data_IF_872870065482
#
_entry.id   IF_872870065482
#
_cell.length_a   1.000
_cell.length_b   1.000
_cell.length_c   1.000
_cell.angle_alpha   90.00
_cell.angle_beta   90.00
_cell.angle_gamma   90.00
#
_symmetry.space_group_name_H-M   'P 1'
#
loop_
_entity.id
_entity.type
_entity.pdbx_description
1 polymer ?
#
# COMPACT_ATOMS: atom_id res chain seq x y z
N UNK A 1 15.30 16.30 -0.90
CA UNK A 1 15.07 15.83 -2.72
C UNK A 1 13.61 15.75 -2.47
N UNK A 2 12.65 16.10 -3.52
CA UNK A 2 11.26 16.97 -2.83
C UNK A 2 10.95 15.25 -4.53
N UNK A 3 10.30 14.38 -3.79
CA UNK A 3 9.97 13.39 -4.38
C UNK A 3 8.50 13.81 -5.32
N UNK A 4 8.87 14.38 -6.27
CA UNK A 4 7.30 14.31 -7.52
C UNK A 4 6.78 13.27 -7.13
N UNK A 5 5.89 13.64 -6.23
CA UNK A 5 4.48 12.83 -6.07
C UNK A 5 3.94 12.40 -7.16
N UNK A 6 3.98 10.97 -7.99
CA UNK A 6 3.89 11.00 -9.12
C UNK A 6 1.81 10.91 -9.09
N UNK A 7 1.42 11.77 -9.92
CA UNK A 7 0.23 11.75 -10.03
C UNK A 7 -0.38 10.53 -11.09
N UNK A 8 -0.83 9.30 -9.83
CA UNK A 8 -1.40 8.46 -10.15
C UNK A 8 -2.93 7.83 -10.99
N UNK A 9 -2.58 7.15 -12.16
CA UNK A 9 -3.80 7.09 -12.18
C UNK A 9 -5.31 6.39 -11.74
N UNK A 10 -5.99 7.08 -12.21
CA UNK A 10 -7.60 6.45 -10.84
C UNK A 10 -7.77 5.21 -11.15
N UNK A 11 -7.08 4.26 -12.55
CA UNK A 11 -7.03 2.64 -12.88
C UNK A 11 -6.22 1.88 -11.73
N UNK A 12 -4.67 3.07 -11.94
CA UNK A 12 -3.68 2.47 -10.96
C UNK A 12 -3.77 2.83 -9.42
N UNK A 13 -4.56 3.50 -9.00
CA UNK A 13 -5.44 3.55 -8.03
C UNK A 13 -6.27 2.10 -7.26
N UNK A 14 -7.25 2.08 -8.40
CA UNK A 14 -8.15 0.87 -7.99
C UNK A 14 -7.50 -0.22 -8.03
N UNK A 15 -6.48 -0.18 -9.10
CA UNK A 15 -5.79 -1.89 -8.81
C UNK A 15 -4.61 -2.18 -7.85
N UNK A 16 -4.18 -0.79 -7.01
CA UNK A 16 -3.42 -1.13 -5.60
C UNK A 16 -4.30 -1.37 -4.47
N UNK A 17 -5.65 -0.45 -5.09
CA UNK A 17 -7.05 -0.78 -3.52
C UNK A 17 -7.57 -2.16 -3.63
N UNK A 18 -7.35 -3.28 -4.77
CA UNK A 18 -7.61 -4.28 -4.85
C UNK A 18 -6.69 -5.09 -4.08
N UNK A 19 -5.19 -4.81 -4.80
CA UNK A 19 -4.43 -5.82 -3.88
C UNK A 19 -3.80 -5.47 -2.85
N UNK A 20 -4.03 -4.26 -2.34
CA UNK A 20 -3.83 -3.96 -0.68
C UNK A 20 -3.84 -4.73 0.28
N UNK A 21 -5.10 -5.23 0.79
CA UNK A 21 -5.38 -6.60 1.01
C UNK A 21 -4.53 -7.54 1.75
N UNK A 22 -4.06 -8.31 0.39
CA UNK A 22 -3.18 -9.10 0.24
C UNK A 22 -1.61 -8.83 0.10
N UNK A 23 -0.65 -7.26 -0.22
CA UNK A 23 0.08 -6.62 0.02
C UNK A 23 -0.01 -6.74 1.85
N UNK A 24 -0.83 -6.78 2.40
CA UNK A 24 -1.26 -6.50 3.93
C UNK A 24 -0.55 -7.75 4.66
N UNK A 25 -1.31 -8.99 4.10
CA UNK A 25 -1.19 -10.20 4.46
C UNK A 25 0.33 -10.54 4.26
N UNK A 26 1.24 -10.54 3.18
CA UNK A 26 2.25 -10.58 2.92
C UNK A 26 3.45 -9.93 3.84
N UNK A 27 3.14 -8.24 3.85
CA UNK A 27 3.71 -7.84 5.36
C UNK A 27 3.95 -8.28 6.63
N UNK A 28 2.55 -9.14 6.81
CA UNK A 28 2.40 -9.74 8.36
C UNK A 28 3.17 -10.63 8.03
N UNK A 29 3.55 -11.52 7.45
CA UNK A 29 4.27 -12.80 7.16
C UNK A 29 5.78 -12.66 6.50
N UNK A 30 6.01 -11.39 6.93
CA UNK A 30 7.38 -10.64 6.55
C UNK A 30 8.08 -10.73 5.03
N UNK A 31 7.30 -11.31 4.33
CA UNK A 31 7.46 -11.23 2.87
C UNK A 31 7.28 -10.38 1.39
N UNK A 32 7.98 -8.88 2.45
CA UNK A 32 7.68 -8.04 1.38
C UNK A 32 7.93 -8.32 0.45
N UNK A 33 9.02 -8.91 0.26
CA UNK A 33 10.24 -9.36 -0.93
C UNK A 33 8.93 -9.88 -2.29
N UNK A 34 7.90 -10.23 -2.06
CA UNK A 34 6.97 -10.77 -2.90
C UNK A 34 6.20 -9.93 -3.38
N UNK A 35 6.12 -8.85 -3.02
CA UNK A 35 5.49 -7.70 -3.23
C UNK A 35 6.02 -6.48 -4.36
N UNK A 36 5.88 -6.51 -5.48
CA UNK A 36 6.83 -5.47 -6.67
C UNK A 36 6.89 -4.16 -6.39
N UNK A 37 8.50 -3.95 -6.22
CA UNK A 37 8.79 -2.72 -5.80
C UNK A 37 8.21 -1.55 -6.54
N UNK A 38 7.82 -1.58 -7.38
CA UNK A 38 6.84 -0.59 -8.27
C UNK A 38 5.40 -0.20 -7.61
N UNK A 39 5.21 -1.46 -6.77
CA UNK A 39 3.75 -1.08 -5.96
C UNK A 39 4.07 -1.17 -4.48
N UNK A 40 5.32 -1.47 -4.02
CA UNK A 40 5.85 -1.07 -3.23
C UNK A 40 6.06 1.28 -2.53
N UNK A 41 6.22 1.82 -4.44
CA UNK A 41 6.56 3.11 -4.55
C UNK A 41 5.46 3.81 -4.57
N UNK A 42 4.14 2.88 -5.03
CA UNK A 42 2.91 3.69 -5.51
C UNK A 42 2.51 3.83 -4.05
N UNK A 43 2.45 2.41 -2.91
CA UNK A 43 2.01 2.78 -1.73
C UNK A 43 2.13 3.68 -1.23
N UNK A 44 3.67 3.49 -0.68
CA UNK A 44 4.21 4.93 -0.02
C UNK A 44 3.96 6.22 -0.58
N UNK A 45 3.89 6.58 -1.71
CA UNK A 45 3.63 7.64 -2.58
C UNK A 45 2.38 8.17 -2.00
N UNK A 46 1.13 7.14 -2.16
CA UNK A 46 -0.06 7.67 -1.65
C UNK A 46 -0.42 7.43 0.01
N UNK A 47 0.91 7.11 0.62
CA UNK A 47 0.51 7.34 2.27
C UNK A 47 -0.03 5.80 2.83
N UNK A 48 -0.03 4.86 1.90
CA UNK A 48 -0.44 3.89 2.53
C UNK A 48 0.39 3.42 3.47
N UNK A 49 1.54 2.89 2.86
CA UNK A 49 2.87 2.13 3.82
C UNK A 49 3.32 3.43 3.81
N UNK A 50 4.27 2.76 4.86
CA UNK A 50 5.87 3.79 5.54
C UNK A 50 6.73 3.26 5.38
N UNK A 51 7.64 3.38 5.02
CA UNK A 51 9.44 3.21 5.51
C UNK A 51 9.99 3.44 6.91
N UNK A 52 9.67 2.39 7.69
CA UNK A 52 10.36 2.52 9.24
C UNK A 52 11.23 1.25 9.61
N UNK A 53 12.85 2.30 9.12
CA UNK A 53 13.88 1.15 9.92
C UNK A 53 14.27 0.22 9.26
N UNK A 54 14.16 0.37 7.61
CA UNK A 54 14.38 -0.75 6.98
C UNK A 54 13.14 -2.11 6.64
N UNK A 55 11.72 -1.71 7.43
CA UNK A 55 10.91 -2.54 7.17
C UNK A 55 9.72 -1.79 6.29
N UNK A 56 8.68 -2.20 6.04
CA UNK A 56 7.34 -1.88 5.32
C UNK A 56 6.62 -1.81 6.16
N UNK A 57 5.99 -0.49 6.66
CA UNK A 57 4.77 -0.88 7.90
C UNK A 57 3.31 -0.35 7.31
N UNK A 58 2.27 -0.26 7.50
CA UNK A 58 0.80 -0.13 7.22
C UNK A 58 0.30 1.29 7.96
N UNK A 59 0.31 2.43 7.63
CA UNK A 59 0.26 3.61 8.22
C UNK A 59 -1.58 3.43 8.58
N UNK A 60 -1.45 4.74 9.14
CA UNK A 60 -3.12 5.38 9.97
C UNK A 60 -4.17 5.29 8.43
N UNK A 61 -3.67 5.79 7.60
CA UNK A 61 -4.28 5.77 6.30
C UNK A 61 -4.25 4.95 5.66
N UNK A 62 -3.29 3.94 5.28
CA UNK A 62 -3.26 2.37 4.67
C UNK A 62 -4.53 1.64 5.37
N UNK A 63 -4.34 1.40 6.77
CA UNK A 63 -5.92 0.55 7.80
C UNK A 63 -6.61 0.94 7.88
N UNK A 64 -7.01 2.55 7.18
CA UNK A 64 -8.46 3.20 7.22
C UNK A 64 -8.86 2.76 5.86
N UNK A 65 -7.93 2.28 4.87
CA UNK A 65 -8.09 1.84 3.46
C UNK A 65 -8.50 0.30 3.76
N UNK A 66 -7.94 -0.48 4.30
CA UNK A 66 -8.11 -2.09 4.28
C UNK A 66 -9.76 -2.40 4.91
N UNK A 67 -9.88 -1.13 6.17
CA UNK A 67 -11.28 -1.50 6.85
C UNK A 67 -12.11 -1.04 6.02
N UNK A 68 -12.31 0.22 4.91
CA UNK A 68 -13.29 -0.18 3.98
C UNK A 68 -13.32 -0.94 2.71
N UNK A 69 -12.09 -1.57 2.65
CA UNK A 69 -12.40 -2.42 1.55
C UNK A 69 -13.04 -3.53 2.42
N UNK A 70 -12.82 -4.42 3.81
CA UNK A 70 -13.29 -5.43 4.23
C UNK A 70 -14.56 -4.95 4.90
N UNK A 71 -15.33 -3.71 4.82
CA UNK A 71 -16.61 -3.43 4.93
C UNK A 71 -17.12 -3.35 3.88
N UNK A 72 -16.63 -3.27 2.67
CA UNK A 72 -17.80 -2.88 1.38
C UNK A 72 -18.06 -4.29 0.69
N UNK A 73 -17.16 -5.43 1.22
CA UNK A 73 -17.21 -7.02 1.08
C UNK A 73 -18.06 -7.63 1.95
N UNK A 74 -18.79 -6.99 2.83
CA UNK A 74 -19.97 -7.86 3.70
C UNK A 74 -21.42 -7.26 2.74
#
# INVERSE_FOLDING_TARGET
MTTRRPLLTLLRREALTQTLLSTVDLLRRRQAAEVPEKDIDDYVSLDWLEWHGGSLRLTVTGDNICKQLSAGLA
#
